data_IF_943105636085
#
_entry.id   IF_943105636085
#
_cell.length_a   1.000
_cell.length_b   1.000
_cell.length_c   1.000
_cell.angle_alpha   90.00
_cell.angle_beta   90.00
_cell.angle_gamma   90.00
#
_symmetry.space_group_name_H-M   'P 1'
#
loop_
_entity.id
_entity.type
_entity.pdbx_description
1 polymer ?
#
# COMPACT_ATOMS: atom_id res chain seq x y z
N UNK A 1 -19.54 8.69 10.41
CA UNK A 1 -18.22 9.48 9.87
C UNK A 1 -18.81 9.15 8.53
N UNK A 2 -19.13 9.83 7.25
CA UNK A 2 -19.57 10.15 6.11
C UNK A 2 -17.99 10.20 5.26
N UNK A 3 -17.00 10.14 5.72
CA UNK A 3 -15.68 10.38 5.37
C UNK A 3 -15.28 8.74 5.33
N UNK A 4 -15.19 8.30 6.53
CA UNK A 4 -14.37 6.96 6.84
C UNK A 4 -15.84 5.81 6.00
N UNK A 5 -16.90 5.97 5.82
CA UNK A 5 -17.72 5.17 4.76
C UNK A 5 -17.79 5.27 3.94
N UNK A 6 -17.09 6.17 3.10
CA UNK A 6 -16.61 6.70 1.90
C UNK A 6 -15.20 6.40 1.57
N UNK A 7 -14.49 6.17 2.54
CA UNK A 7 -13.02 5.07 2.76
C UNK A 7 -13.03 3.99 2.40
N UNK A 8 -14.01 3.06 3.64
CA UNK A 8 -14.26 2.09 3.66
C UNK A 8 -14.91 1.55 1.86
N UNK A 9 -15.83 2.59 1.40
CA UNK A 9 -16.63 2.27 0.34
C UNK A 9 -15.45 1.55 -1.03
N UNK A 10 -14.85 2.65 -1.14
CA UNK A 10 -13.56 2.91 -2.13
C UNK A 10 -12.63 1.27 -1.78
N UNK A 11 -12.13 1.25 -0.83
CA UNK A 11 -11.18 -0.18 0.22
C UNK A 11 -12.12 -1.05 -0.75
N UNK A 12 -13.69 -1.54 -0.81
CA UNK A 12 -13.98 -2.69 -0.88
C UNK A 12 -14.28 -2.64 -2.48
N UNK A 13 -14.47 -1.61 -3.44
CA UNK A 13 -14.17 -1.58 -4.44
C UNK A 13 -13.02 -2.44 -5.34
N UNK A 14 -11.88 -1.78 -4.52
CA UNK A 14 -10.49 -2.45 -4.65
C UNK A 14 -10.64 -3.88 -4.36
N UNK A 15 -10.90 -4.14 -3.51
CA UNK A 15 -10.94 -5.73 -2.75
C UNK A 15 -11.55 -6.41 -4.02
N UNK A 16 -13.06 -6.17 -4.23
CA UNK A 16 -13.42 -6.53 -5.67
C UNK A 16 -12.64 -7.31 -6.72
N UNK A 17 -12.32 -6.00 -6.93
CA UNK A 17 -11.24 -5.37 -8.46
C UNK A 17 -10.07 -6.81 -8.14
N UNK A 18 -9.58 -6.31 -7.71
CA UNK A 18 -8.07 -7.25 -7.21
C UNK A 18 -8.29 -8.36 -6.90
N UNK A 19 -9.55 -9.34 -6.59
CA UNK A 19 -9.88 -10.81 -6.39
C UNK A 19 -9.34 -11.51 -7.78
N UNK A 20 -9.42 -11.12 -8.90
CA UNK A 20 -9.23 -11.26 -10.06
C UNK A 20 -8.34 -10.94 -10.88
N UNK A 21 -7.03 -9.98 -10.04
CA UNK A 21 -5.83 -9.44 -10.54
C UNK A 21 -4.62 -10.70 -10.39
N UNK A 22 -3.97 -11.25 -10.93
CA UNK A 22 -3.45 -12.41 -10.51
C UNK A 22 -1.96 -11.53 -10.23
N UNK A 23 -1.09 -12.29 -9.07
CA UNK A 23 -0.55 -11.34 -8.33
C UNK A 23 0.00 -10.12 -7.78
N UNK A 24 -1.13 -9.78 -7.79
CA UNK A 24 -1.34 -8.36 -6.75
C UNK A 24 -2.10 -8.45 -5.86
N UNK A 25 -1.91 -8.40 -4.75
CA UNK A 25 -2.90 -8.97 -3.49
C UNK A 25 -3.04 -7.16 -2.99
N UNK A 26 -4.29 -6.87 -2.40
CA UNK A 26 -5.14 -5.64 -2.05
C UNK A 26 -4.69 -6.27 -0.14
N UNK A 27 -4.11 -5.19 0.06
CA UNK A 27 -4.19 -5.43 1.94
C UNK A 27 -5.33 -4.67 2.33
N UNK A 28 -6.42 -5.95 3.18
CA UNK A 28 -6.95 -5.76 4.05
C UNK A 28 -6.81 -5.34 5.34
N UNK A 29 -7.94 -5.25 6.70
CA UNK A 29 -8.11 -5.15 7.56
C UNK A 29 -7.64 -6.36 8.06
N UNK A 30 -6.75 -6.63 9.30
CA UNK A 30 -6.97 -7.87 9.83
C UNK A 30 -7.91 -7.96 10.90
N UNK A 31 -8.00 -9.58 10.85
CA UNK A 31 -9.40 -10.44 11.92
C UNK A 31 -9.31 -9.54 13.25
N UNK A 32 -10.49 -9.11 13.09
CA UNK A 32 -11.10 -8.68 14.93
C UNK A 32 -10.40 -6.94 14.35
N UNK A 33 -9.91 -6.36 13.94
CA UNK A 33 -9.66 -5.23 13.23
C UNK A 33 -10.64 -4.86 11.93
N UNK A 34 -11.18 -3.12 12.50
CA UNK A 34 -11.57 -2.05 11.60
C UNK A 34 -11.02 -1.18 11.46
N UNK A 35 -10.37 -1.17 10.10
CA UNK A 35 -9.57 0.13 9.72
C UNK A 35 -10.22 1.29 9.35
N UNK A 36 -9.88 2.70 8.95
CA UNK A 36 -10.63 3.61 8.47
C UNK A 36 -10.18 3.98 7.00
N UNK A 37 -8.87 3.12 6.44
CA UNK A 37 -8.62 2.75 4.82
C UNK A 37 -8.33 4.19 4.55
N UNK A 38 -7.53 4.89 5.66
CA UNK A 38 -6.67 6.52 5.50
C UNK A 38 -5.89 6.00 3.74
N UNK A 39 -5.10 5.50 3.89
CA UNK A 39 -4.72 4.93 2.29
C UNK A 39 -4.94 3.08 2.21
N UNK A 40 -5.21 3.19 0.89
CA UNK A 40 -5.30 2.03 0.57
C UNK A 40 -4.25 1.27 -0.09
N UNK A 41 -3.37 -0.36 -0.39
CA UNK A 41 -2.46 -0.39 -0.62
C UNK A 41 -2.66 -1.93 -1.48
N UNK A 42 -1.49 -1.75 -2.07
CA UNK A 42 -1.80 -3.38 -2.60
C UNK A 42 -0.04 -3.85 -2.62
N UNK A 43 -0.01 -5.01 -2.64
CA UNK A 43 1.06 -6.21 -2.40
C UNK A 43 1.65 -6.83 -3.49
N UNK A 44 2.40 -6.62 -4.23
CA UNK A 44 3.36 -7.07 -5.42
C UNK A 44 4.21 -8.16 -5.08
N UNK A 45 4.76 -8.73 -6.46
CA UNK A 45 5.43 -10.32 -6.07
C UNK A 45 6.64 -9.65 -5.62
N UNK A 46 7.29 -9.02 -6.10
CA UNK A 46 8.72 -8.64 -5.96
C UNK A 46 8.88 -7.35 -6.11
N UNK A 47 10.35 -6.83 -6.23
CA UNK A 47 10.38 -5.59 -6.33
C UNK A 47 10.73 -4.87 -7.56
N UNK A 48 10.92 -5.79 -8.27
CA UNK A 48 10.95 -5.87 -9.97
C UNK A 48 9.21 -4.84 -10.57
N UNK A 49 8.08 -6.04 -10.18
CA UNK A 49 7.27 -5.84 -10.42
C UNK A 49 6.33 -4.68 -9.53
N UNK A 50 7.02 -4.22 -8.40
CA UNK A 50 7.07 -2.93 -7.56
C UNK A 50 7.27 -1.95 -8.58
N UNK A 51 8.48 -1.80 -8.73
CA UNK A 51 9.35 -0.48 -9.71
C UNK A 51 8.21 -0.16 -10.92
N UNK A 52 7.89 -1.56 -11.77
CA UNK A 52 7.00 -2.00 -12.86
C UNK A 52 5.74 -1.18 -12.67
N UNK A 53 5.24 -1.28 -11.65
CA UNK A 53 3.39 -1.10 -11.51
C UNK A 53 4.05 0.14 -11.18
N UNK A 54 4.75 1.21 -10.20
CA UNK A 54 4.50 2.67 -9.87
C UNK A 54 4.81 3.43 -11.16
N UNK A 55 5.62 2.39 -12.26
CA UNK A 55 6.26 3.36 -13.43
C UNK A 55 4.93 3.58 -14.24
N UNK A 56 4.51 2.33 -14.52
CA UNK A 56 3.04 2.19 -15.33
C UNK A 56 1.88 3.37 -15.09
N UNK A 57 1.89 3.31 -13.61
CA UNK A 57 0.34 4.21 -13.13
C UNK A 57 0.68 5.55 -13.31
N UNK A 58 1.91 5.80 -12.98
CA UNK A 58 2.20 7.04 -12.85
C UNK A 58 2.22 7.73 -14.27
N UNK A 59 3.04 6.80 -15.20
CA UNK A 59 3.02 7.03 -16.75
C UNK A 59 1.58 7.50 -17.16
N UNK A 60 0.27 6.86 -16.62
CA UNK A 60 -0.60 6.51 -17.16
C UNK A 60 -1.82 7.51 -16.45
N UNK A 61 -0.97 8.58 -15.52
CA UNK A 61 -1.90 9.26 -15.06
C UNK A 61 -2.27 9.39 -13.72
N UNK A 62 -2.30 8.13 -13.14
CA UNK A 62 -2.82 7.74 -11.94
C UNK A 62 -1.74 7.32 -10.29
N UNK A 63 -2.04 8.54 -9.57
CA UNK A 63 -1.01 8.45 -9.00
C UNK A 63 -0.95 7.43 -7.77
N UNK A 64 0.10 7.05 -7.94
CA UNK A 64 0.96 5.88 -6.48
C UNK A 64 2.34 6.01 -6.49
N UNK A 65 2.39 5.76 -5.15
CA UNK A 65 3.35 5.88 -4.24
C UNK A 65 3.94 4.32 -3.77
N UNK A 66 5.44 4.33 -3.66
CA UNK A 66 5.65 3.32 -2.43
C UNK A 66 5.63 3.73 -1.16
N UNK A 67 5.56 2.74 -0.53
CA UNK A 67 5.81 2.97 1.10
C UNK A 67 6.52 3.60 1.53
N UNK A 68 6.41 5.11 2.64
CA UNK A 68 7.70 5.02 2.99
C UNK A 68 8.92 4.50 3.34
N UNK A 69 10.17 5.38 2.95
CA UNK A 69 11.38 4.94 3.40
C UNK A 69 11.48 4.30 4.82
N UNK A 70 12.36 3.09 4.65
CA UNK A 70 12.45 2.23 5.95
C UNK A 70 13.39 3.39 7.08
N UNK A 71 12.71 3.49 8.37
CA UNK A 71 13.52 4.21 8.98
C UNK A 71 15.15 3.90 9.62
N UNK A 72 15.46 2.53 9.37
CA UNK A 72 16.48 2.23 9.65
C UNK A 72 17.44 2.40 8.48
N UNK A 73 17.02 3.27 7.29
CA UNK A 73 17.83 3.66 6.43
C UNK A 73 17.86 5.33 6.00
N UNK A 74 17.15 5.74 7.04
CA UNK A 74 17.16 7.53 7.06
C UNK A 74 18.83 7.46 7.71
N UNK A 75 19.59 8.61 7.54
CA UNK A 75 20.47 8.59 8.21
C UNK A 75 21.00 8.98 9.66
N UNK A 76 19.81 9.23 10.28
CA UNK A 76 19.78 9.65 11.66
C UNK A 76 19.54 8.44 12.36
N UNK A 77 19.05 7.30 12.00
CA UNK A 77 18.61 5.76 12.23
C UNK A 77 19.57 4.90 11.82
N UNK A 78 20.45 5.31 11.44
CA UNK A 78 21.44 3.99 10.61
C UNK A 78 22.42 3.10 11.70
N UNK A 79 22.62 3.60 12.48
CA UNK A 79 23.52 3.19 13.70
C UNK A 79 22.29 2.74 15.22
N UNK A 80 21.25 2.20 14.72
CA UNK A 80 20.34 2.12 15.74
C UNK A 80 20.12 0.63 15.93
N UNK A 81 19.93 -0.30 16.92
CA UNK A 81 19.55 -1.42 16.84
C UNK A 81 18.34 -1.85 16.35
N UNK A 82 18.06 -2.83 15.48
CA UNK A 82 17.28 -3.69 14.68
C UNK A 82 17.27 -5.23 14.61
N UNK A 83 16.42 -5.76 14.91
CA UNK A 83 16.74 -7.31 14.70
C UNK A 83 16.54 -7.92 13.18
N UNK A 84 17.27 -7.06 12.41
CA UNK A 84 17.75 -7.46 10.99
C UNK A 84 16.31 -7.26 10.00
N UNK A 85 15.12 -6.85 10.83
CA UNK A 85 14.09 -6.16 9.93
C UNK A 85 13.37 -6.79 8.57
N UNK A 86 13.38 -8.44 8.34
CA UNK A 86 13.12 -9.27 7.25
C UNK A 86 11.96 -8.56 7.23
N UNK A 87 11.01 -9.02 7.59
CA UNK A 87 9.42 -8.83 7.06
C UNK A 87 9.51 -7.11 6.81
N UNK A 88 10.13 -6.01 7.41
CA UNK A 88 9.92 -5.09 7.31
C UNK A 88 10.00 -4.42 5.60
N UNK A 89 11.47 -5.36 5.28
CA UNK A 89 12.01 -5.10 4.14
C UNK A 89 11.20 -5.75 3.09
N UNK A 90 10.81 -7.10 3.61
CA UNK A 90 9.63 -7.82 2.39
C UNK A 90 8.76 -6.72 1.93
N UNK A 91 7.76 -6.03 2.96
CA UNK A 91 6.80 -5.31 2.50
C UNK A 91 7.61 -4.05 1.78
N UNK A 92 8.45 -3.32 2.51
CA UNK A 92 9.21 -2.07 1.42
C UNK A 92 9.12 -2.39 0.55
N UNK A 93 9.64 -3.72 -0.27
CA UNK A 93 10.05 -4.36 -1.38
C UNK A 93 8.46 -4.17 -2.37
N UNK A 94 7.84 -4.32 -2.00
CA UNK A 94 6.38 -5.21 -2.49
C UNK A 94 4.95 -4.30 -2.36
N UNK A 95 5.22 -3.10 -1.35
CA UNK A 95 3.77 -2.44 -1.21
C UNK A 95 3.97 -1.20 -1.82
N UNK A 96 2.94 -0.93 -2.47
CA UNK A 96 2.28 0.50 -2.91
C UNK A 96 1.56 1.06 -2.64
N UNK A 97 1.25 1.96 -1.99
CA UNK A 97 0.07 2.80 -1.91
C UNK A 97 -0.91 3.70 -2.92
N UNK A 98 -2.26 3.60 -3.38
CA UNK A 98 -2.96 3.54 -4.50
C UNK A 98 -3.81 4.75 -4.00
N UNK A 99 -4.17 5.19 -4.63
CA UNK A 99 -5.53 6.52 -4.97
C UNK A 99 -6.39 6.22 -4.01
N UNK A 100 -6.61 7.35 -2.81
CA UNK A 100 -7.15 6.46 -1.57
C UNK A 100 -8.07 7.99 -1.37
N UNK A 101 -8.40 8.95 -1.92
CA UNK A 101 -8.89 10.12 -1.70
C UNK A 101 -10.90 9.59 -1.19
N UNK A 102 -11.38 10.71 -0.30
CA UNK A 102 -12.56 10.57 -0.09
C UNK A 102 -13.07 10.74 -1.36
N UNK A 103 -14.59 10.09 -1.76
CA UNK A 103 -15.28 10.05 -3.16
C UNK A 103 -16.47 10.50 -1.81
N UNK A 104 -17.10 11.78 -2.41
CA UNK A 104 -18.62 12.65 -1.93
C UNK A 104 -19.07 13.20 -2.83
N UNK A 105 -20.22 12.57 -3.62
CA UNK A 105 -21.17 12.90 -4.45
C UNK A 105 -22.12 13.56 -3.34
#
# INVERSE_FOLDING_TARGET
>A
DKYVASKRKVAAEYEEYFKNVPDIEFFVDSPNTVSNYWLNAVILQDKEAQIDFLTQTNDNGVMTRPIWELMNRLPMFENCENDGLKNTIWFADRVVNIPSSVRIN
#
